data_IF_565360083859
#
_entry.id   IF_565360083859
#
_cell.length_a   1.000
_cell.length_b   1.000
_cell.length_c   1.000
_cell.angle_alpha   90.00
_cell.angle_beta   90.00
_cell.angle_gamma   90.00
#
_symmetry.space_group_name_H-M   'P 1'
#
loop_
_entity.id
_entity.type
_entity.pdbx_description
1 polymer ?
#
# COMPACT_ATOMS: atom_id res chain seq x y z
N UNK A 1 3.58 -1.61 -12.25
CA UNK A 1 3.84 -2.43 -10.97
C UNK A 1 3.43 -3.12 -9.51
N UNK A 2 1.56 -2.75 -10.29
CA UNK A 2 0.41 -3.69 -9.29
C UNK A 2 0.26 -4.85 -10.09
N UNK A 3 0.47 -5.17 -11.29
CA UNK A 3 0.26 -6.85 -11.73
C UNK A 3 0.98 -7.62 -10.78
N UNK A 4 2.24 -7.35 -10.66
CA UNK A 4 2.84 -8.59 -10.67
C UNK A 4 2.97 -8.34 -8.72
N UNK A 5 2.64 -7.28 -8.13
CA UNK A 5 2.38 -7.47 -6.60
C UNK A 5 1.11 -8.66 -6.32
N UNK A 6 -0.37 -7.62 -7.18
CA UNK A 6 -1.35 -8.48 -7.26
C UNK A 6 -1.04 -10.16 -7.43
N UNK A 7 -0.68 -10.30 -8.14
CA UNK A 7 -0.52 -11.91 -8.77
C UNK A 7 0.62 -12.44 -7.85
N UNK A 8 1.70 -12.05 -6.89
CA UNK A 8 2.21 -12.72 -6.03
C UNK A 8 1.53 -12.54 -4.74
N UNK A 9 0.94 -11.48 -4.36
CA UNK A 9 -0.04 -12.10 -2.95
C UNK A 9 -1.18 -13.41 -3.13
N UNK A 10 -1.78 -13.30 -4.50
CA UNK A 10 -2.69 -14.16 -4.98
C UNK A 10 -2.25 -15.86 -5.11
N UNK A 11 -0.66 -16.02 -5.29
CA UNK A 11 0.02 -16.93 -5.35
C UNK A 11 0.30 -17.65 -4.03
N UNK A 12 0.24 -16.59 -3.27
CA UNK A 12 0.80 -16.63 -1.55
C UNK A 12 -0.49 -17.22 -0.58
N UNK A 13 -2.05 -17.40 -1.58
CA UNK A 13 -3.46 -17.22 -1.05
C UNK A 13 -4.29 -16.06 -0.64
N UNK A 14 -3.32 -14.72 -0.65
CA UNK A 14 -4.34 -13.72 -0.74
C UNK A 14 -5.45 -13.68 -1.34
N UNK A 15 -6.65 -13.36 -1.28
CA UNK A 15 -7.88 -12.75 -1.34
C UNK A 15 -7.73 -11.35 -1.88
N UNK A 16 -7.42 -10.94 -3.26
CA UNK A 16 -6.65 -10.08 -3.83
C UNK A 16 -7.99 -8.74 -4.19
N UNK A 17 -7.85 -7.85 -3.82
CA UNK A 17 -8.54 -6.62 -4.50
C UNK A 17 -7.90 -5.48 -5.12
N UNK A 18 -8.11 -5.08 -6.01
CA UNK A 18 -7.82 -4.48 -6.91
C UNK A 18 -8.58 -2.99 -6.67
N UNK A 19 -8.14 -2.08 -6.44
CA UNK A 19 -8.70 -0.46 -6.71
C UNK A 19 -8.26 0.41 -7.34
N UNK A 20 -9.28 0.97 -8.61
CA UNK A 20 -8.52 1.34 -10.04
C UNK A 20 -9.68 2.64 -10.27
N UNK A 21 -9.03 3.81 -10.85
CA UNK A 21 -10.19 4.50 -11.27
C UNK A 21 -10.29 4.68 -12.72
N UNK A 22 -8.55 4.33 -13.23
CA UNK A 22 -8.52 4.35 -14.73
C UNK A 22 -9.29 3.06 -15.01
N UNK A 23 -10.78 3.27 -16.18
CA UNK A 23 -11.43 1.97 -16.63
C UNK A 23 -10.86 0.91 -17.37
N UNK A 24 -10.07 1.35 -18.30
CA UNK A 24 -8.66 0.22 -19.27
C UNK A 24 -8.27 -0.52 -18.15
N UNK A 25 -7.24 0.02 -17.28
CA UNK A 25 -7.14 -0.72 -15.74
C UNK A 25 -7.81 -1.66 -15.37
N UNK A 26 -8.84 -0.37 -14.66
CA UNK A 26 -9.64 -1.59 -13.97
C UNK A 26 -10.33 -2.96 -14.75
N UNK A 27 -10.72 -3.24 -15.72
CA UNK A 27 -10.73 -3.76 -17.32
C UNK A 27 -10.01 -4.67 -17.16
N UNK A 28 -8.70 -4.28 -17.09
CA UNK A 28 -7.61 -5.77 -17.37
C UNK A 28 -7.40 -6.70 -16.05
N UNK A 29 -7.33 -5.50 -14.86
CA UNK A 29 -7.33 -6.75 -13.69
C UNK A 29 -8.72 -7.07 -13.37
N UNK A 30 -9.83 -6.83 -13.64
CA UNK A 30 -10.84 -7.96 -14.48
C UNK A 30 -11.09 -9.19 -15.04
N UNK A 31 -10.24 -8.89 -15.94
CA UNK A 31 -9.46 -10.26 -17.20
C UNK A 31 -8.78 -10.99 -16.61
N UNK A 32 -7.46 -10.37 -15.69
CA UNK A 32 -6.35 -11.33 -15.30
C UNK A 32 -7.50 -12.05 -13.87
N UNK A 33 -8.24 -12.06 -13.98
CA UNK A 33 -9.12 -12.33 -12.66
C UNK A 33 -9.42 -12.01 -11.36
N UNK A 34 -9.13 -10.82 -10.91
CA UNK A 34 -8.87 -10.19 -10.32
C UNK A 34 -10.30 -9.06 -9.73
N UNK A 35 -10.92 -8.84 -8.23
CA UNK A 35 -11.83 -8.43 -7.77
C UNK A 35 -11.55 -7.27 -7.56
N UNK A 36 -12.27 -6.32 -8.64
CA UNK A 36 -12.41 -4.85 -9.05
C UNK A 36 -13.17 -3.97 -8.11
N UNK A 37 -12.98 -2.72 -7.45
CA UNK A 37 -14.06 -1.89 -6.41
C UNK A 37 -13.30 -0.99 -6.44
N UNK A 38 -13.79 0.41 -5.71
CA UNK A 38 -13.93 1.69 -5.30
C UNK A 38 -12.73 1.63 -3.78
N UNK A 39 -11.97 2.38 -3.38
CA UNK A 39 -11.34 2.18 -2.38
C UNK A 39 -12.54 2.53 -1.43
N UNK A 40 -13.16 3.75 -1.08
CA UNK A 40 -14.19 3.57 -0.28
C UNK A 40 -14.69 2.30 0.13
N UNK A 41 -15.29 1.60 -0.55
CA UNK A 41 -15.67 -0.18 -0.32
C UNK A 41 -14.28 -0.79 -0.01
N UNK A 42 -13.30 -1.04 -0.68
CA UNK A 42 -12.42 -1.58 -0.47
C UNK A 42 -11.42 -1.68 1.38
N UNK A 43 -12.05 -0.27 1.72
CA UNK A 43 -11.18 0.39 2.81
C UNK A 43 -12.06 -0.86 4.17
N UNK A 44 -13.21 -1.16 4.45
CA UNK A 44 -14.05 -1.92 4.94
C UNK A 44 -13.47 -3.13 5.27
N UNK A 45 -13.21 -3.85 3.93
CA UNK A 45 -12.87 -5.05 3.59
C UNK A 45 -11.52 -5.46 4.31
N UNK A 46 -10.59 -4.55 3.83
CA UNK A 46 -9.23 -4.75 3.37
C UNK A 46 -8.69 -4.99 5.35
N UNK A 47 -6.95 -5.79 4.59
CA UNK A 47 -6.73 -6.13 6.10
C UNK A 47 -4.80 -5.21 5.65
N UNK A 48 -4.72 -5.64 4.68
CA UNK A 48 -3.22 -4.97 4.12
C UNK A 48 -4.15 -4.76 2.98
N UNK A 49 -2.98 -3.02 3.00
CA UNK A 49 -3.30 -1.89 1.58
C UNK A 49 -1.83 -1.79 1.08
N UNK A 50 -1.69 -2.02 -0.28
CA UNK A 50 -0.69 -1.65 -1.20
C UNK A 50 -0.52 -0.61 -1.92
N UNK A 51 -0.27 0.51 -1.78
CA UNK A 51 -0.43 1.70 -2.80
C UNK A 51 0.76 1.79 -4.06
N UNK A 52 0.49 2.12 -4.86
CA UNK A 52 1.57 1.64 -5.80
C UNK A 52 0.96 2.47 -7.72
N UNK A 53 0.46 3.55 -7.35
CA UNK A 53 0.11 4.97 -8.01
C UNK A 53 1.00 5.82 -8.88
N UNK A 54 1.41 6.24 -7.85
CA UNK A 54 2.37 7.31 -8.41
C UNK A 54 1.33 8.70 -8.01
N UNK A 55 0.36 8.91 -7.87
CA UNK A 55 -0.70 9.77 -7.37
C UNK A 55 -1.10 10.06 -6.01
N UNK A 56 -0.92 11.60 -5.71
CA UNK A 56 -1.14 12.01 -4.31
C UNK A 56 -2.39 11.77 -3.96
N UNK A 57 -2.53 11.43 -2.32
CA UNK A 57 -3.67 11.29 -1.69
C UNK A 57 -4.42 10.27 -2.16
N UNK A 58 -3.91 8.83 -2.52
CA UNK A 58 -4.83 7.98 -2.41
C UNK A 58 -5.61 6.85 -1.15
N UNK A 59 -4.43 7.12 -0.57
CA UNK A 59 -5.72 6.90 1.11
C UNK A 59 -5.68 8.22 1.72
N UNK A 60 -6.80 8.10 2.56
CA UNK A 60 -7.18 9.33 3.11
C UNK A 60 -7.98 9.01 4.06
N UNK A 61 -8.58 10.24 4.69
CA UNK A 61 -9.18 9.97 6.12
C UNK A 61 -10.32 9.33 6.09
N UNK A 62 -11.18 9.41 5.03
CA UNK A 62 -12.55 8.85 5.20
C UNK A 62 -12.35 7.58 4.82
N UNK A 63 -11.11 6.78 4.09
CA UNK A 63 -10.61 5.82 4.32
C UNK A 63 -10.03 4.95 5.53
N UNK A 64 -9.05 5.61 6.17
CA UNK A 64 -8.69 5.34 7.34
C UNK A 64 -10.28 4.92 8.31
N UNK A 65 -10.94 6.09 8.43
CA UNK A 65 -12.12 6.09 9.46
C UNK A 65 -13.17 4.65 9.28
N UNK A 66 -13.12 3.88 7.82
CA UNK A 66 -13.29 2.09 7.58
C UNK A 66 -12.61 1.73 7.88
N UNK A 67 -11.24 1.75 8.37
CA UNK A 67 -10.34 0.55 7.62
C UNK A 67 -10.93 -0.29 9.21
N UNK A 68 -10.34 -1.47 9.17
CA UNK A 68 -10.80 -2.40 9.93
C UNK A 68 -9.45 -2.20 11.42
N UNK A 69 -9.90 -2.98 12.49
CA UNK A 69 -8.54 -2.97 13.56
C UNK A 69 -7.38 -3.53 13.15
N UNK A 70 -6.68 -3.26 13.18
CA UNK A 70 -4.74 -3.88 12.75
C UNK A 70 -4.56 -3.68 11.10
N UNK A 71 -5.20 -3.01 10.81
CA UNK A 71 -5.07 -2.57 9.17
C UNK A 71 -3.57 -2.56 9.30
N UNK A 72 -3.28 -2.93 8.13
CA UNK A 72 -1.78 -2.34 7.47
C UNK A 72 -1.68 -1.76 6.37
N UNK A 73 -0.89 -0.49 6.34
CA UNK A 73 -0.85 0.18 5.24
C UNK A 73 0.22 0.72 5.02
N UNK A 74 0.59 0.62 3.56
CA UNK A 74 2.32 0.12 2.79
C UNK A 74 2.28 0.90 1.62
N UNK A 75 2.83 1.87 1.10
CA UNK A 75 3.49 2.44 -0.13
C UNK A 75 4.58 1.49 -0.70
N UNK A 76 4.31 1.24 -1.59
CA UNK A 76 5.44 0.65 -3.23
C UNK A 76 5.40 1.38 -4.11
N UNK A 77 4.41 2.74 -4.53
CA UNK A 77 4.96 3.50 -5.06
C UNK A 77 6.17 4.32 -4.93
N UNK A 78 6.52 5.31 -5.88
CA UNK A 78 7.61 6.10 -5.80
C UNK A 78 7.71 7.20 -4.46
N UNK A 79 6.70 7.29 -4.96
CA UNK A 79 6.07 8.96 -3.96
C UNK A 79 5.86 8.59 -2.40
N UNK A 80 6.18 9.16 -1.10
CA UNK A 80 5.68 9.10 -0.12
C UNK A 80 4.61 9.96 0.13
N UNK A 81 3.55 10.76 -1.09
CA UNK A 81 2.45 10.98 -0.61
C UNK A 81 1.32 10.46 -1.33
N UNK A 82 1.37 8.92 -1.36
CA UNK A 82 -0.19 8.45 -1.80
C UNK A 82 -0.75 8.19 -0.53
N UNK A 83 -0.18 7.91 0.96
CA UNK A 83 -0.63 7.79 1.81
C UNK A 83 -0.90 9.41 2.69
N UNK A 84 -2.20 10.08 2.64
CA UNK A 84 -1.86 11.02 3.35
C UNK A 84 -1.53 11.13 4.86
N UNK A 85 -0.54 11.03 5.36
CA UNK A 85 0.16 10.59 6.62
C UNK A 85 -0.63 12.12 7.32
N UNK A 86 -0.76 13.52 7.21
CA UNK A 86 -1.29 14.05 8.22
C UNK A 86 -3.05 13.89 8.26
N UNK A 87 -3.94 13.67 7.32
CA UNK A 87 -4.97 12.95 7.56
C UNK A 87 -5.10 11.65 8.77
N UNK A 88 -3.93 10.62 9.02
CA UNK A 88 -3.97 9.70 9.92
C UNK A 88 -3.30 10.47 11.07
N UNK A 89 -2.41 11.05 11.20
CA UNK A 89 -2.15 11.74 12.74
C UNK A 89 -3.09 12.50 12.89
N UNK A 90 -3.97 13.22 12.33
CA UNK A 90 -5.52 13.86 13.03
C UNK A 90 -6.47 13.12 13.29
N UNK A 91 -6.18 11.90 13.32
CA UNK A 91 -7.21 11.04 13.77
C UNK A 91 -6.56 10.12 14.47
N UNK A 92 -5.61 10.19 15.57
CA UNK A 92 -4.48 9.40 15.92
C UNK A 92 -4.57 9.86 17.64
N UNK A 93 -5.03 9.39 18.52
CA UNK A 93 -4.60 9.81 19.79
C UNK A 93 -3.27 9.61 20.44
N UNK A 94 -2.62 9.04 19.53
CA UNK A 94 -1.23 7.91 19.88
C UNK A 94 -0.78 7.69 19.06
N UNK A 95 0.58 8.00 18.76
CA UNK A 95 1.41 7.13 17.73
C UNK A 95 3.12 6.78 18.77
N UNK A 96 3.11 5.17 18.43
CA UNK A 96 4.16 4.21 18.92
C UNK A 96 4.56 3.44 18.16
N UNK A 97 5.88 3.52 17.93
CA UNK A 97 7.05 3.00 17.06
C UNK A 97 6.76 0.53 17.51
N UNK A 98 6.48 0.10 16.90
CA UNK A 98 6.43 -1.57 17.53
C UNK A 98 8.00 -1.83 17.15
N UNK A 99 8.38 -1.60 15.89
CA UNK A 99 9.72 -2.06 15.72
C UNK A 99 10.43 -0.52 14.45
N UNK A 100 11.34 -1.03 14.05
CA UNK A 100 11.99 -0.13 12.82
C UNK A 100 10.92 -0.39 11.54
N UNK A 101 10.78 0.57 11.48
CA UNK A 101 9.81 0.66 10.35
C UNK A 101 8.07 0.32 10.01
N UNK A 102 8.06 0.05 11.38
CA UNK A 102 6.40 0.15 11.36
C UNK A 102 5.83 0.60 12.67
N UNK A 103 5.22 1.39 12.37
CA UNK A 103 4.54 2.40 13.67
C UNK A 103 3.48 1.92 13.67
N UNK A 104 1.95 2.41 14.58
CA UNK A 104 1.16 1.75 15.09
C UNK A 104 0.62 3.25 15.62
N UNK A 105 -0.43 3.34 14.96
CA UNK A 105 -1.62 4.99 15.35
C UNK A 105 -2.96 4.28 15.67
N UNK A 106 -3.14 4.99 17.30
CA UNK A 106 -3.49 4.77 17.91
C UNK A 106 -5.27 5.50 17.47
N UNK A 107 -6.00 5.09 17.15
CA UNK A 107 -6.78 6.35 16.19
C UNK A 107 -8.23 6.76 17.52
N UNK A 108 -8.51 8.30 17.35
CA UNK A 108 -9.57 8.49 18.52
C UNK A 108 -10.43 7.46 18.83
N UNK A 109 -11.51 6.53 18.01
CA UNK A 109 -12.27 5.69 18.12
C UNK A 109 -11.51 4.22 19.18
N UNK A 110 -10.32 4.08 19.12
CA UNK A 110 -9.65 3.28 19.84
C UNK A 110 -8.92 2.24 18.59
N UNK A 111 -9.48 2.08 17.48
CA UNK A 111 -8.65 1.71 17.22
C UNK A 111 -7.14 1.58 16.43
N UNK A 112 -6.11 0.48 16.16
CA UNK A 112 -5.14 0.44 15.85
C UNK A 112 -4.74 0.53 14.62
N UNK A 113 -4.18 1.50 13.58
CA UNK A 113 -3.86 1.17 12.37
C UNK A 113 -2.17 1.13 12.09
N UNK A 114 -1.43 0.36 11.19
CA UNK A 114 -0.72 0.13 10.97
C UNK A 114 0.42 0.92 9.86
N UNK A 115 1.62 1.64 9.78
CA UNK A 115 1.96 1.90 8.76
C UNK A 115 3.75 1.95 8.54
N UNK A 116 3.38 1.01 7.41
CA UNK A 116 5.26 0.91 6.97
C UNK A 116 5.53 2.07 6.79
N UNK A 117 7.41 2.12 7.14
CA UNK A 117 8.05 3.03 6.43
C UNK A 117 7.45 4.30 6.22
N UNK A 118 7.04 4.79 7.03
CA UNK A 118 6.34 5.76 6.97
C UNK A 118 5.92 6.61 5.47
N UNK A 119 5.09 5.58 4.85
CA UNK A 119 4.74 5.57 3.67
C UNK A 119 5.46 5.76 2.27
N UNK A 120 7.29 5.64 2.99
CA UNK A 120 7.79 5.68 2.22
C UNK A 120 7.97 4.13 1.19
N UNK A 121 8.44 4.54 -0.08
CA UNK A 121 8.75 2.72 -0.78
C UNK A 121 9.34 1.93 0.22
N UNK A 122 8.29 0.84 0.62
CA UNK A 122 8.85 0.18 1.36
C UNK A 122 9.26 -0.98 1.43
N UNK A 123 9.83 -1.55 0.46
CA UNK A 123 11.30 -2.74 -0.09
C UNK A 123 12.68 -1.68 -0.64
N UNK A 124 12.35 -0.64 -0.52
CA UNK A 124 13.76 0.29 -0.03
C UNK A 124 14.22 0.58 1.44
N UNK A 125 12.95 1.21 2.19
CA UNK A 125 12.89 1.78 3.44
C UNK A 125 12.90 0.51 4.47
N UNK A 126 11.83 -0.44 4.37
CA UNK A 126 12.12 -1.86 5.09
C UNK A 126 12.52 -3.48 5.05
N UNK A 127 13.24 -2.72 3.31
CA UNK A 127 13.60 -4.45 3.31
C UNK A 127 14.63 -4.21 2.26
N UNK A 128 15.53 -5.73 1.82
CA UNK A 128 17.06 -5.27 1.21
C UNK A 128 16.74 -4.40 0.11
N UNK A 129 15.55 -4.39 -1.03
CA UNK A 129 15.95 -4.06 -1.76
C UNK A 129 16.37 -4.93 -2.81
N UNK A 130 16.80 -4.94 -4.21
CA UNK A 130 16.94 -5.41 -5.22
C UNK A 130 18.50 -6.10 -4.76
N UNK A 131 18.69 -7.92 -5.38
CA UNK A 131 19.92 -8.24 -5.14
C UNK A 131 21.08 -6.96 -5.78
N UNK A 132 22.26 -7.10 -5.50
CA UNK A 132 23.37 -6.27 -6.57
C UNK A 132 23.31 -7.06 -8.21
N UNK A 133 23.28 -8.77 -8.17
CA UNK A 133 23.34 -9.49 -9.80
C UNK A 133 21.98 -8.83 -9.88
N UNK A 134 20.89 -8.43 -9.96
CA UNK A 134 19.95 -8.02 -10.20
C UNK A 134 20.09 -6.87 -10.90
N UNK A 135 20.48 -5.61 -10.34
CA UNK A 135 21.05 -4.50 -10.21
C UNK A 135 21.80 -4.59 -11.32
N UNK A 136 22.79 -5.11 -11.82
CA UNK A 136 24.20 -5.46 -12.78
C UNK A 136 22.74 -5.46 -14.32
N UNK A 137 22.41 -6.33 -14.23
CA UNK A 137 21.65 -6.89 -15.45
C UNK A 137 20.58 -5.50 -15.57
N UNK A 138 20.06 -5.21 -14.65
CA UNK A 138 19.10 -3.68 -14.91
C UNK A 138 20.01 -3.04 -15.73
N UNK A 139 21.64 -2.35 -15.20
CA UNK A 139 22.56 -1.37 -15.29
C UNK A 139 22.83 -1.52 -16.90
N UNK A 140 22.83 -2.76 -17.03
CA UNK A 140 23.45 -3.22 -18.44
C UNK A 140 22.31 -2.74 -19.37
N UNK A 141 21.54 -3.12 -19.29
CA UNK A 141 20.39 -2.91 -20.13
C UNK A 141 19.87 -1.22 -20.31
N UNK A 142 20.80 -0.05 -19.06
CA UNK A 142 20.50 0.86 -19.60
C UNK A 142 21.06 1.45 -20.04
N UNK A 143 22.59 0.88 -20.04
CA UNK A 143 23.62 1.63 -20.94
C UNK A 143 24.06 1.13 -22.29
N UNK A 144 23.24 -0.04 -22.70
CA UNK A 144 22.79 -0.29 -24.10
C UNK A 144 21.80 0.47 -24.87
#
# INVERSE_FOLDING_TARGET
MWPRLANRARGLGANVVITEIDPICALKAIMDGFRVMKMDDAASIGDIFCTATGMKDVIVGRHIDSMKEGAIISNTGHYDCEINIPDLEARSSEIFTIRENNEAFKLNDGRTIHLLARGRLVNLAAAEGHPSEVMDMSFANQFL
#
